data_IF_461926412147
#
_entry.id   IF_461926412147
#
_cell.length_a   1.000
_cell.length_b   1.000
_cell.length_c   1.000
_cell.angle_alpha   90.00
_cell.angle_beta   90.00
_cell.angle_gamma   90.00
#
_symmetry.space_group_name_H-M   'P 1'
#
loop_
_entity.id
_entity.type
_entity.pdbx_description
1 polymer ?
#
# COMPACT_ATOMS: atom_id res chain seq x y z
N UNK A 1 7.53 12.92 -3.05
CA UNK A 1 7.80 11.38 -3.69
C UNK A 1 7.98 10.43 -2.19
N UNK A 2 7.08 9.58 -1.90
CA UNK A 2 7.69 8.43 -1.42
C UNK A 2 7.67 7.62 -2.36
N UNK A 3 9.32 7.10 -2.71
CA UNK A 3 9.46 6.36 -3.38
C UNK A 3 9.54 5.05 -2.41
N UNK A 4 9.10 3.45 -2.66
CA UNK A 4 9.65 2.66 -1.94
C UNK A 4 10.91 1.88 -3.13
N UNK A 5 12.06 2.43 -2.48
CA UNK A 5 13.01 1.28 -3.23
C UNK A 5 12.74 -0.54 -3.24
N UNK A 6 12.50 -0.65 -4.40
CA UNK A 6 12.07 -2.26 -4.45
C UNK A 6 13.78 -2.86 -4.56
N UNK A 7 14.04 -3.92 -3.99
CA UNK A 7 14.94 -4.82 -3.97
C UNK A 7 14.66 -5.56 -5.64
N UNK A 8 15.50 -5.19 -6.38
CA UNK A 8 15.65 -6.27 -7.73
C UNK A 8 17.00 -6.84 -7.85
N UNK A 9 16.87 -8.06 -8.35
CA UNK A 9 17.40 -9.35 -8.85
C UNK A 9 18.08 -8.97 -10.16
N UNK A 10 19.43 -8.79 -10.82
CA UNK A 10 19.62 -8.42 -12.39
C UNK A 10 20.73 -9.66 -12.79
N UNK A 11 19.74 -9.54 -14.19
CA UNK A 11 20.78 -10.96 -14.85
C UNK A 11 21.31 -10.19 -16.25
N UNK A 12 22.17 -11.05 -16.91
CA UNK A 12 22.30 -10.97 -18.78
C UNK A 12 20.74 -11.37 -19.32
N UNK A 13 20.83 -10.62 -20.22
CA UNK A 13 19.54 -10.63 -21.45
C UNK A 13 20.29 -11.51 -21.75
N UNK A 14 19.27 -12.69 -22.36
CA UNK A 14 19.15 -14.03 -23.08
C UNK A 14 19.03 -13.62 -24.44
N UNK A 15 19.30 -14.90 -25.61
CA UNK A 15 18.81 -14.44 -26.63
C UNK A 15 17.25 -14.26 -27.26
N UNK A 16 16.31 -14.69 -26.26
CA UNK A 16 14.70 -14.96 -26.31
C UNK A 16 14.47 -13.52 -25.79
N UNK A 17 15.09 -13.06 -24.90
CA UNK A 17 14.16 -11.78 -24.36
C UNK A 17 14.14 -10.73 -25.43
N UNK A 18 13.10 -9.91 -25.32
CA UNK A 18 12.88 -8.78 -26.51
C UNK A 18 12.98 -7.24 -25.85
N UNK A 19 13.04 -6.44 -26.47
CA UNK A 19 13.24 -5.34 -25.51
C UNK A 19 11.72 -4.73 -25.25
N UNK A 20 11.70 -4.78 -24.26
CA UNK A 20 9.69 -4.11 -23.66
C UNK A 20 9.08 -4.76 -23.27
N UNK A 21 9.92 -6.65 -22.80
CA UNK A 21 9.35 -7.95 -21.99
C UNK A 21 9.45 -7.20 -20.84
N UNK A 22 8.64 -6.21 -20.11
CA UNK A 22 7.85 -5.69 -18.96
C UNK A 22 6.78 -6.78 -18.66
N UNK A 23 6.87 -7.75 -17.57
CA UNK A 23 5.81 -8.35 -17.10
C UNK A 23 5.94 -7.88 -15.56
N UNK A 24 4.49 -7.43 -14.77
CA UNK A 24 4.43 -7.08 -13.65
C UNK A 24 3.24 -8.53 -13.54
N UNK A 25 3.47 -9.35 -12.30
CA UNK A 25 2.57 -10.30 -11.62
C UNK A 25 1.48 -9.18 -10.42
N UNK A 26 0.79 -9.34 -11.35
CA UNK A 26 -0.68 -8.93 -10.11
C UNK A 26 -0.76 -9.54 -8.99
N UNK A 27 -0.97 -10.86 -9.43
CA UNK A 27 -1.23 -11.72 -8.48
C UNK A 27 -0.66 -12.02 -7.56
N UNK A 28 1.06 -11.98 -7.64
CA UNK A 28 2.12 -11.85 -6.49
C UNK A 28 1.72 -10.73 -5.85
N UNK A 29 1.65 -9.54 -6.81
CA UNK A 29 1.70 -8.15 -5.97
C UNK A 29 0.62 -8.53 -4.83
N UNK A 30 -0.57 -8.63 -5.37
CA UNK A 30 -1.91 -8.59 -4.58
C UNK A 30 -1.20 -9.57 -2.68
N UNK A 31 -0.84 -10.41 -3.41
CA UNK A 31 -0.72 -11.66 -2.33
C UNK A 31 -0.01 -11.35 -1.12
N UNK A 32 1.45 -10.05 -1.62
CA UNK A 32 2.14 -9.33 -0.47
C UNK A 32 1.37 -8.06 -0.11
N UNK A 33 0.06 -7.56 -0.84
CA UNK A 33 -0.56 -6.79 -0.07
C UNK A 33 -1.82 -7.43 1.03
N UNK A 34 -1.79 -8.18 0.77
CA UNK A 34 -2.50 -8.63 2.01
C UNK A 34 -1.75 -9.58 2.80
N UNK A 35 -0.80 -10.43 2.63
CA UNK A 35 0.32 -10.20 3.66
C UNK A 35 0.73 -9.20 4.82
N UNK A 36 0.71 -7.65 3.98
CA UNK A 36 0.89 -6.59 5.11
C UNK A 36 -0.43 -6.23 5.50
N UNK A 37 -1.44 -6.41 5.00
CA UNK A 37 -2.41 -6.07 5.43
C UNK A 37 -3.61 -7.09 7.05
N UNK A 38 -2.45 -8.16 6.56
CA UNK A 38 -2.95 -9.03 8.02
C UNK A 38 -2.03 -8.41 9.24
N UNK A 39 -0.86 -7.88 9.18
CA UNK A 39 -0.43 -7.22 10.13
C UNK A 39 -0.77 -5.60 10.38
N UNK A 40 -1.70 -5.17 10.23
CA UNK A 40 -2.66 -3.86 10.19
C UNK A 40 -3.71 -3.90 11.50
N UNK A 41 -4.02 -3.25 11.69
CA UNK A 41 -4.74 -2.84 12.92
C UNK A 41 -6.15 -2.58 12.05
N UNK A 42 -7.54 -3.67 12.20
CA UNK A 42 -8.53 -3.41 11.76
C UNK A 42 -9.54 -1.91 12.04
N UNK A 43 -9.85 -1.71 10.84
CA UNK A 43 -10.81 -0.32 10.88
C UNK A 43 -12.43 -1.08 11.64
N UNK A 44 -12.89 -0.25 12.92
CA UNK A 44 -12.64 0.31 13.55
C UNK A 44 -11.46 0.57 14.22
N UNK A 45 -10.76 2.04 14.40
CA UNK A 45 -10.28 1.79 15.67
C UNK A 45 -11.21 2.30 17.08
N UNK A 46 -10.30 2.57 18.16
CA UNK A 46 -11.32 2.46 19.45
C UNK A 46 -12.33 4.07 19.21
N UNK A 47 -13.49 3.32 20.20
CA UNK A 47 -14.52 5.03 19.64
C UNK A 47 -15.27 4.79 18.64
N UNK A 48 -14.84 3.90 17.35
CA UNK A 48 -15.63 3.58 16.49
C UNK A 48 -15.36 5.00 15.47
N UNK A 49 -14.05 4.97 15.46
CA UNK A 49 -13.46 5.88 14.84
C UNK A 49 -12.68 4.98 13.50
N UNK A 50 -12.73 5.76 12.13
CA UNK A 50 -12.30 5.45 10.80
C UNK A 50 -10.77 5.99 10.92
N UNK A 51 -10.40 6.92 11.82
CA UNK A 51 -9.07 7.58 11.79
C UNK A 51 -8.93 7.82 12.46
N UNK A 52 -7.39 8.63 13.52
CA UNK A 52 -6.60 9.29 14.23
C UNK A 52 -7.12 10.77 14.48
N UNK A 53 -8.06 11.33 15.42
CA UNK A 53 -7.98 12.65 15.99
C UNK A 53 -6.64 13.57 16.22
N UNK A 54 -5.94 12.66 16.88
CA UNK A 54 -4.52 13.18 17.08
C UNK A 54 -3.40 13.44 15.83
N UNK A 55 -3.54 12.78 14.68
CA UNK A 55 -2.73 13.12 13.52
C UNK A 55 -3.28 14.15 12.67
N UNK A 56 -1.87 15.16 12.97
CA UNK A 56 -1.78 16.73 11.91
C UNK A 56 -2.43 16.34 10.68
N UNK A 57 -3.13 16.80 9.82
CA UNK A 57 -2.95 17.12 8.39
C UNK A 57 -3.41 18.28 7.18
N UNK A 58 -3.36 18.47 6.65
CA UNK A 58 -2.65 19.90 5.66
C UNK A 58 -4.26 20.14 5.76
N UNK A 59 -5.30 19.47 5.10
CA UNK A 59 -7.09 19.82 5.37
C UNK A 59 -7.64 19.10 6.45
N UNK A 60 -7.44 19.11 7.67
CA UNK A 60 -8.37 18.30 8.65
C UNK A 60 -9.83 18.38 8.51
N UNK A 61 -10.48 17.24 7.98
CA UNK A 61 -12.18 17.34 7.84
C UNK A 61 -12.40 17.41 9.65
N UNK A 62 -14.11 17.87 9.00
CA UNK A 62 -14.59 18.24 10.36
C UNK A 62 -14.68 16.88 11.35
N UNK A 63 -15.08 16.86 12.19
CA UNK A 63 -15.03 16.17 13.93
C UNK A 63 -15.56 14.53 13.26
N UNK A 64 -17.30 15.14 13.39
CA UNK A 64 -18.15 13.97 12.70
C UNK A 64 -17.62 13.25 12.05
N UNK A 65 -16.84 13.24 10.39
CA UNK A 65 -16.19 12.70 9.81
C UNK A 65 -15.47 11.32 9.83
N UNK A 66 -14.80 11.44 11.23
CA UNK A 66 -13.79 11.02 11.89
C UNK A 66 -14.35 9.44 12.61
N UNK A 67 -15.77 9.41 12.55
CA UNK A 67 -16.54 8.60 13.25
C UNK A 67 -16.98 7.58 12.21
N UNK A 68 -17.45 6.20 12.25
CA UNK A 68 -17.86 5.31 11.25
C UNK A 68 -19.99 5.69 11.87
N UNK A 69 -20.55 5.83 10.54
CA UNK A 69 -21.72 5.70 10.53
C UNK A 69 -22.23 4.78 10.93
#
# INVERSE_FOLDING_TARGET
MHCWHQKVRLEKARPEDKYGDIFVDTNKSFEVYQKWMEMTRPAPGPNGLRRPLWMKRALRPAEETFYIK
#
